data_IF_050956555672
#
_entry.id   IF_050956555672
#
_cell.length_a   1.000
_cell.length_b   1.000
_cell.length_c   1.000
_cell.angle_alpha   90.00
_cell.angle_beta   90.00
_cell.angle_gamma   90.00
#
_symmetry.space_group_name_H-M   'P 1'
#
loop_
_entity.id
_entity.type
_entity.pdbx_description
1 polymer ?
#
# COMPACT_ATOMS: atom_id res chain seq x y z
N UNK A 1 8.89 -7.35 2.15
CA UNK A 1 9.23 -6.27 3.04
C UNK A 1 8.03 -5.04 2.84
N UNK A 2 8.29 -4.31 1.88
CA UNK A 2 7.19 -3.31 1.47
C UNK A 2 5.45 -4.11 1.41
N UNK A 3 5.76 -5.32 0.54
CA UNK A 3 4.64 -6.41 0.11
C UNK A 3 3.85 -6.74 1.70
N UNK A 4 4.98 -6.92 2.54
CA UNK A 4 4.68 -7.48 4.41
C UNK A 4 3.76 -6.26 5.18
N UNK A 5 4.42 -5.18 4.79
CA UNK A 5 3.62 -3.62 5.33
C UNK A 5 2.36 -3.79 4.44
N UNK A 6 2.31 -3.94 3.60
CA UNK A 6 0.81 -3.86 2.65
C UNK A 6 -0.06 -4.99 2.85
N UNK A 7 0.29 -6.09 3.02
CA UNK A 7 -0.53 -7.08 4.01
C UNK A 7 -1.19 -6.19 5.10
N UNK A 8 -0.64 -5.78 5.97
CA UNK A 8 -1.49 -4.90 7.17
C UNK A 8 -2.40 -3.64 6.53
N UNK A 9 -2.15 -2.89 5.54
CA UNK A 9 -3.18 -1.57 5.38
C UNK A 9 -4.55 -2.47 4.76
N UNK A 10 -5.67 -1.44 5.11
CA UNK A 10 -6.88 -1.97 4.70
C UNK A 10 -7.00 -1.93 3.31
N UNK A 11 -7.81 -3.02 2.71
CA UNK A 11 -7.90 -2.66 1.19
C UNK A 11 -9.53 -2.07 1.17
N UNK A 12 -10.24 -1.94 1.78
CA UNK A 12 -11.07 -1.09 1.60
C UNK A 12 -11.50 0.11 2.43
N UNK A 13 -12.70 1.08 2.39
CA UNK A 13 -12.92 2.10 2.78
C UNK A 13 -14.61 1.72 3.33
N UNK A 14 -14.53 2.16 5.06
CA UNK A 14 -15.80 1.68 5.42
C UNK A 14 -15.93 1.27 6.56
N UNK A 15 -16.82 0.67 7.88
CA UNK A 15 -16.71 -0.09 8.80
C UNK A 15 -16.16 -1.32 8.91
N UNK A 16 -15.35 -1.22 10.00
CA UNK A 16 -14.22 -2.65 10.12
C UNK A 16 -14.57 -2.83 11.56
N UNK A 17 -14.47 -4.17 12.05
CA UNK A 17 -14.16 -5.19 13.17
C UNK A 17 -12.51 -5.29 13.29
N UNK A 18 -11.95 -4.44 14.78
CA UNK A 18 -10.72 -5.29 14.24
C UNK A 18 -10.62 -5.90 16.03
N UNK A 19 -9.27 -6.59 15.62
CA UNK A 19 -9.21 -8.16 16.71
C UNK A 19 -9.54 -8.14 17.97
N UNK A 20 -9.39 -6.61 18.87
CA UNK A 20 -10.10 -6.23 19.67
C UNK A 20 -11.25 -5.87 20.15
N UNK A 21 -12.24 -5.95 19.33
CA UNK A 21 -13.99 -6.28 19.28
C UNK A 21 -14.43 -4.76 19.17
N UNK A 22 -13.08 -3.53 18.99
CA UNK A 22 -13.92 -2.44 18.08
C UNK A 22 -14.04 -2.32 17.04
N UNK A 23 -14.93 -1.34 16.53
CA UNK A 23 -15.54 -0.94 15.35
C UNK A 23 -14.85 0.33 14.95
N UNK A 24 -14.40 0.84 13.77
CA UNK A 24 -13.72 1.96 12.95
C UNK A 24 -13.91 1.95 11.68
N UNK A 25 -13.35 3.25 11.28
CA UNK A 25 -13.26 3.56 10.05
C UNK A 25 -12.21 3.05 9.47
N UNK A 26 -12.21 2.04 8.32
CA UNK A 26 -11.37 1.81 7.16
C UNK A 26 -10.73 2.40 6.89
N UNK A 27 -9.52 2.71 6.00
CA UNK A 27 -9.18 3.96 5.09
C UNK A 27 -8.12 3.28 4.18
N UNK A 28 -8.58 2.91 2.94
CA UNK A 28 -7.70 2.07 1.94
C UNK A 28 -5.98 2.91 2.12
N UNK A 29 -5.09 1.73 2.69
CA UNK A 29 -4.04 1.60 2.51
C UNK A 29 -3.61 2.00 3.97
N UNK A 30 -4.24 2.23 4.78
CA UNK A 30 -4.11 2.69 6.32
C UNK A 30 -3.41 1.44 7.22
N UNK A 31 -2.02 1.44 7.65
CA UNK A 31 -1.77 0.46 8.01
C UNK A 31 -1.55 0.70 9.42
N UNK A 32 -2.01 0.04 10.38
CA UNK A 32 -2.48 0.56 11.85
C UNK A 32 -1.64 0.09 12.85
N UNK A 33 -1.23 -1.17 12.31
CA UNK A 33 0.13 -1.88 13.12
C UNK A 33 0.77 -2.55 12.23
N UNK A 34 2.30 -2.96 12.76
CA UNK A 34 2.88 -3.09 11.79
C UNK A 34 3.22 -4.92 12.74
N UNK A 35 3.39 -5.95 11.52
CA UNK A 35 3.47 -7.01 12.26
C UNK A 35 1.90 -8.03 12.47
N UNK A 36 2.25 -9.24 12.08
CA UNK A 36 1.46 -10.43 12.39
C UNK A 36 0.72 -10.46 13.41
N UNK A 37 -0.61 -10.92 13.68
CA UNK A 37 -1.30 -10.82 15.34
C UNK A 37 -0.52 -12.36 15.92
N UNK A 38 -0.13 -13.17 15.09
CA UNK A 38 0.70 -14.32 15.18
C UNK A 38 2.06 -14.33 15.86
N UNK A 39 2.48 -12.87 15.49
CA UNK A 39 4.00 -12.74 16.04
C UNK A 39 4.10 -12.91 17.46
N UNK A 40 3.97 -13.75 18.36
CA UNK A 40 4.23 -13.58 19.48
C UNK A 40 5.20 -12.79 19.77
N UNK A 41 6.45 -13.19 19.51
CA UNK A 41 7.95 -12.45 19.80
C UNK A 41 7.91 -11.03 19.08
N UNK A 42 6.87 -10.77 18.77
CA UNK A 42 7.30 -9.33 17.85
C UNK A 42 8.65 -9.29 16.97
N UNK A 43 9.49 -10.68 16.29
CA UNK A 43 10.36 -10.41 15.64
C UNK A 43 10.28 -9.79 14.15
N UNK A 44 9.18 -9.93 13.53
CA UNK A 44 8.86 -9.92 12.39
C UNK A 44 8.14 -7.91 12.48
N UNK A 45 7.50 -7.80 13.49
CA UNK A 45 7.09 -6.15 13.48
C UNK A 45 8.36 -5.49 13.87
N UNK A 46 9.74 -5.73 14.64
CA UNK A 46 11.06 -5.19 14.47
C UNK A 46 11.88 -4.71 13.75
N UNK A 47 11.44 -5.88 12.95
CA UNK A 47 12.80 -6.10 11.57
C UNK A 47 11.90 -5.26 10.53
N UNK A 48 10.22 -5.06 10.32
CA UNK A 48 9.51 -4.51 9.66
C UNK A 48 9.84 -3.04 10.18
N UNK A 49 9.88 -2.54 11.37
CA UNK A 49 10.25 -1.19 12.00
C UNK A 49 11.66 -0.86 11.51
N UNK A 50 12.40 -1.52 11.50
CA UNK A 50 13.94 -1.04 11.18
C UNK A 50 13.90 -0.56 10.17
N UNK A 51 12.96 -1.29 8.98
CA UNK A 51 13.11 -0.83 7.95
C UNK A 51 12.24 0.24 6.83
N UNK A 52 11.61 0.67 7.83
CA UNK A 52 10.67 1.70 8.00
C UNK A 52 11.01 2.97 7.35
N UNK A 53 12.03 3.18 7.93
CA UNK A 53 13.22 4.40 7.35
C UNK A 53 13.11 4.59 5.89
N UNK A 54 13.64 3.80 5.14
CA UNK A 54 13.64 3.22 3.60
C UNK A 54 11.94 3.72 3.20
N UNK A 55 10.92 3.31 3.15
CA UNK A 55 9.71 3.44 2.64
C UNK A 55 9.22 4.81 2.85
N UNK A 56 9.36 5.12 3.72
CA UNK A 56 9.26 6.65 4.47
C UNK A 56 10.17 7.95 3.83
N UNK A 57 11.55 7.84 3.64
CA UNK A 57 12.67 8.74 2.62
C UNK A 57 12.25 7.97 1.16
N UNK A 58 11.63 6.83 0.66
CA UNK A 58 11.27 6.56 -0.50
C UNK A 58 9.84 7.18 -0.86
N UNK A 59 9.39 8.01 -0.06
CA UNK A 59 7.35 8.12 -0.27
C UNK A 59 6.70 7.21 -0.52
N UNK A 60 6.74 6.05 0.07
CA UNK A 60 5.95 4.99 -0.02
C UNK A 60 4.86 4.36 1.03
N UNK A 61 5.11 5.12 2.05
CA UNK A 61 4.92 5.24 3.44
C UNK A 61 4.86 7.03 3.60
N UNK A 62 3.68 7.50 4.76
CA UNK A 62 3.38 8.49 5.30
C UNK A 62 2.96 8.36 6.69
N UNK A 63 3.35 9.21 7.68
CA UNK A 63 3.23 8.33 8.96
C UNK A 63 1.44 9.59 9.04
N UNK A 64 0.43 8.88 9.93
CA UNK A 64 -0.44 9.53 10.13
C UNK A 64 -0.54 10.18 11.37
N UNK A 65 -0.99 11.48 11.06
CA UNK A 65 -0.93 12.75 12.40
C UNK A 65 -1.93 12.40 13.05
N UNK A 66 -1.84 12.92 14.55
CA UNK A 66 -2.92 12.54 15.43
C UNK A 66 -2.87 11.77 16.24
N UNK A 67 -2.95 11.75 17.41
CA UNK A 67 -2.81 11.14 18.99
C UNK A 67 -3.49 9.77 18.66
N UNK A 68 -4.18 9.72 17.57
CA UNK A 68 -5.48 8.77 17.85
C UNK A 68 -4.94 7.71 16.58
N UNK A 69 -3.90 7.92 15.85
CA UNK A 69 -2.75 7.26 15.37
C UNK A 69 -1.33 7.14 15.31
N UNK A 70 -0.94 6.86 16.26
CA UNK A 70 -0.03 6.64 17.11
C UNK A 70 0.88 5.51 16.59
N UNK A 71 1.94 5.42 15.83
CA UNK A 71 2.28 3.86 15.10
C UNK A 71 1.68 3.82 13.98
N UNK A 72 0.79 4.35 13.17
CA UNK A 72 0.41 4.30 11.87
C UNK A 72 0.69 5.21 11.02
N UNK A 73 0.54 4.02 9.36
CA UNK A 73 1.05 5.00 8.45
C UNK A 73 0.35 4.32 7.16
N UNK A 74 0.45 6.17 6.11
CA UNK A 74 -0.29 5.38 4.83
C UNK A 74 0.69 5.11 3.70
N UNK A 75 -0.25 3.80 3.31
CA UNK A 75 0.75 3.42 1.85
C UNK A 75 0.25 4.69 0.81
N UNK A 76 1.52 4.71 -0.05
CA UNK A 76 1.01 5.75 -1.25
C UNK A 76 0.23 4.63 -2.66
N UNK A 77 -0.92 4.73 -1.90
CA UNK A 77 -1.90 3.80 -3.14
C UNK A 77 -1.78 4.75 -4.47
N UNK A 78 -1.99 6.02 -4.34
CA UNK A 78 -2.11 6.58 -6.05
C UNK A 78 -0.69 6.25 -6.62
N UNK A 79 0.35 6.22 -6.45
CA UNK A 79 1.89 5.70 -6.71
C UNK A 79 1.94 4.26 -7.00
N UNK A 80 1.06 3.41 -6.54
CA UNK A 80 0.65 1.92 -7.21
C UNK A 80 -0.37 1.83 -8.00
N UNK A 81 -1.28 2.38 -8.10
CA UNK A 81 -1.76 2.95 -9.09
C UNK A 81 -1.49 3.05 -10.18
N UNK A 82 -0.66 4.07 -10.59
CA UNK A 82 0.09 4.78 -11.59
C UNK A 82 1.23 3.68 -12.05
N UNK A 83 1.82 2.63 -11.06
CA UNK A 83 2.43 2.01 -11.20
C UNK A 83 1.82 0.55 -12.52
N UNK A 84 0.62 0.23 -11.69
CA UNK A 84 -0.30 -0.54 -12.20
C UNK A 84 -1.01 -0.43 -13.62
N UNK A 85 -1.07 1.22 -14.20
CA UNK A 85 -1.30 1.50 -15.50
C UNK A 85 -0.18 1.24 -16.13
N UNK A 86 1.15 1.85 -15.81
CA UNK A 86 2.57 1.31 -16.77
C UNK A 86 2.32 0.15 -17.11
N UNK A 87 2.27 -0.48 -16.37
CA UNK A 87 1.77 -2.00 -16.06
C UNK A 87 0.78 -2.76 -17.62
N UNK A 88 0.04 -2.28 -17.48
CA UNK A 88 -1.46 -2.47 -18.51
C UNK A 88 -1.06 -1.64 -19.72
N UNK A 89 -0.76 -0.49 -19.46
CA UNK A 89 -0.20 -0.19 -21.10
C UNK A 89 0.99 -0.95 -21.65
N UNK A 90 1.83 -1.24 -20.94
CA UNK A 90 2.97 -2.40 -21.35
C UNK A 90 2.42 -3.63 -22.02
N UNK A 91 1.34 -4.28 -21.35
CA UNK A 91 0.77 -5.49 -21.63
C UNK A 91 0.40 -5.11 -23.02
N UNK A 92 -0.84 -4.34 -23.15
CA UNK A 92 -1.62 -3.70 -24.32
C UNK A 92 -0.54 -3.01 -25.17
N UNK A 93 0.76 -2.98 -25.27
CA UNK A 93 1.90 -2.29 -26.45
C UNK A 93 2.69 -3.66 -27.13
N UNK A 94 2.68 -4.79 -25.77
CA UNK A 94 4.23 -5.67 -26.03
C UNK A 94 4.80 -5.30 -25.18
N UNK A 95 5.55 -4.05 -24.97
CA UNK A 95 7.13 -3.76 -24.97
C UNK A 95 6.79 -2.59 -23.58
N UNK A 96 7.78 -3.33 -22.53
CA UNK A 96 8.10 -2.01 -21.50
C UNK A 96 8.23 -1.10 -21.57
N UNK A 97 8.00 0.47 -21.44
CA UNK A 97 8.46 1.58 -21.32
C UNK A 97 8.91 1.70 -20.12
N UNK A 98 10.35 1.68 -19.91
CA UNK A 98 11.23 1.88 -18.64
C UNK A 98 11.34 3.41 -17.98
N UNK A 99 10.57 4.40 -18.92
CA UNK A 99 10.91 5.45 -18.73
C UNK A 99 9.75 6.29 -18.14
N UNK A 100 8.19 5.17 -18.68
CA UNK A 100 6.88 5.43 -17.85
C UNK A 100 6.99 4.66 -16.68
N UNK A 101 7.61 3.52 -16.64
CA UNK A 101 7.53 2.76 -15.13
C UNK A 101 8.53 3.91 -13.90
N UNK A 102 9.38 4.64 -14.68
CA UNK A 102 10.34 5.19 -13.72
C UNK A 102 9.67 6.62 -13.12
N UNK A 103 8.82 7.22 -14.30
CA UNK A 103 8.08 8.14 -13.95
C UNK A 103 6.59 7.93 -13.05
N UNK A 104 6.69 6.46 -13.56
CA UNK A 104 4.91 5.92 -12.46
C UNK A 104 5.80 5.75 -11.10
N UNK A 105 6.88 6.08 -10.84
CA UNK A 105 7.59 5.04 -9.36
C UNK A 105 8.33 6.49 -9.03
N UNK A 106 7.65 7.52 -8.78
CA UNK A 106 8.06 8.69 -8.17
C UNK A 106 6.76 8.61 -7.23
N UNK A 107 7.10 9.74 -6.02
CA UNK A 107 6.59 10.34 -5.12
C UNK A 107 5.65 11.58 -5.70
N UNK A 108 4.67 12.09 -5.84
CA UNK A 108 4.58 13.19 -6.79
C UNK A 108 3.42 13.89 -4.97
N UNK A 109 3.28 15.03 -5.06
CA UNK A 109 3.26 16.02 -4.46
C UNK A 109 1.19 15.48 -4.27
N UNK A 110 0.59 15.44 -2.96
CA UNK A 110 -0.76 15.41 -3.42
C UNK A 110 -1.23 13.87 -2.98
N UNK A 111 0.10 12.75 -3.00
CA UNK A 111 -0.14 11.21 -3.21
C UNK A 111 -0.75 10.75 -1.85
N UNK A 112 -0.68 11.34 -0.86
CA UNK A 112 -1.25 11.64 0.59
C UNK A 112 -2.56 12.15 0.62
N UNK A 113 -2.74 12.78 0.14
CA UNK A 113 -3.94 13.86 0.36
C UNK A 113 -5.42 13.72 0.17
N UNK A 114 -5.19 12.75 -0.81
CA UNK A 114 -6.30 12.65 -2.41
C UNK A 114 -7.00 11.36 -1.50
N UNK A 115 -8.22 10.68 -1.86
CA UNK A 115 -9.02 9.25 -0.96
C UNK A 115 -7.93 8.97 -2.34
N UNK A 116 -7.53 7.63 -1.11
CA UNK A 116 -7.20 6.75 -1.94
C UNK A 116 -7.85 5.63 -3.22
N UNK A 117 -7.40 5.52 -4.23
CA UNK A 117 -8.01 5.01 -5.25
C UNK A 117 -8.65 3.29 -5.22
N UNK A 118 -9.52 2.94 -5.37
CA UNK A 118 -9.80 1.34 -5.68
C UNK A 118 -8.96 0.57 -6.69
N UNK A 119 -8.21 -0.45 -6.24
CA UNK A 119 -7.20 -1.04 -7.16
C UNK A 119 -7.88 -2.24 -7.80
N UNK A 120 -8.92 -2.72 -6.68
CA UNK A 120 -9.51 -4.10 -6.88
C UNK A 120 -9.87 -4.46 -8.20
N UNK A 121 -10.71 -3.88 -9.23
CA UNK A 121 -10.92 -4.08 -10.89
C UNK A 121 -9.99 -4.13 -11.47
N UNK A 122 -9.05 -2.96 -10.90
CA UNK A 122 -7.71 -3.18 -12.22
C UNK A 122 -6.54 -4.30 -11.91
N UNK A 123 -6.60 -5.03 -10.72
CA UNK A 123 -6.07 -6.05 -10.36
C UNK A 123 -6.23 -7.43 -10.43
N UNK A 124 -7.68 -7.61 -10.83
CA UNK A 124 -8.61 -8.07 -11.45
C UNK A 124 -8.41 -8.44 -13.01
N UNK A 125 -8.52 -7.22 -13.66
CA UNK A 125 -8.16 -7.34 -15.07
C UNK A 125 -6.78 -7.76 -15.58
N UNK A 126 -5.89 -7.17 -14.65
CA UNK A 126 -4.21 -7.26 -15.06
C UNK A 126 -4.24 -9.35 -14.77
N UNK A 127 -4.65 -9.61 -13.84
CA UNK A 127 -4.25 -10.93 -13.32
C UNK A 127 -5.06 -11.74 -14.82
N UNK A 128 -6.41 -11.45 -14.40
CA UNK A 128 -6.94 -12.38 -16.25
C UNK A 128 -6.03 -11.80 -17.23
N UNK A 129 -5.43 -11.28 -17.61
CA UNK A 129 -4.65 -10.68 -18.69
C UNK A 129 -2.88 -11.50 -18.84
N UNK A 130 -2.82 -12.01 -17.67
CA UNK A 130 -1.68 -11.98 -17.33
C UNK A 130 -1.82 -13.08 -16.39
N UNK A 131 -2.22 -14.68 -16.52
CA UNK A 131 -2.68 -15.93 -15.37
C UNK A 131 -1.08 -16.23 -15.28
N UNK A 132 -1.16 -16.37 -13.80
CA UNK A 132 0.52 -16.53 -13.33
C UNK A 132 0.95 -17.96 -14.21
N UNK A 133 1.98 -18.03 -14.90
CA UNK A 133 2.75 -18.97 -15.65
C UNK A 133 2.96 -19.44 -14.44
#
# INVERSE_FOLDING_TARGET
>A
MLADIARNADDHSGPVLDSDGTVREARRGYVRRLGDPKDKLGLKANMLETRMFIFTATGWLAPVEGPEHDGAYQLNVPRLQRLLDAAEAAMATGEPDADAIAEADRELPGDFDTQAPDLADQVDRLLVRNPAT
#
